data_IF_376389549120
#
_entry.id   IF_376389549120
#
_cell.length_a   1.000
_cell.length_b   1.000
_cell.length_c   1.000
_cell.angle_alpha   90.00
_cell.angle_beta   90.00
_cell.angle_gamma   90.00
#
_symmetry.space_group_name_H-M   'P 1'
#
loop_
_entity.id
_entity.type
_entity.pdbx_description
1 polymer ?
#
# COMPACT_ATOMS: atom_id res chain seq x y z
N UNK A 1 19.50 -4.71 -19.42
CA UNK A 1 19.27 -5.81 -18.17
C UNK A 1 17.98 -7.12 -18.24
N UNK A 2 18.65 -8.04 -17.83
CA UNK A 2 17.26 -9.34 -18.02
C UNK A 2 16.55 -8.92 -16.82
N UNK A 3 15.36 -9.80 -17.37
CA UNK A 3 14.47 -10.00 -15.96
C UNK A 3 15.07 -11.05 -14.91
N UNK A 4 15.28 -10.74 -13.46
CA UNK A 4 15.90 -11.41 -12.26
C UNK A 4 14.45 -12.10 -11.97
N UNK A 5 14.71 -13.51 -11.55
CA UNK A 5 14.01 -14.03 -11.08
C UNK A 5 14.53 -14.30 -9.83
N UNK A 6 13.64 -14.32 -8.36
CA UNK A 6 14.02 -14.81 -7.08
C UNK A 6 13.12 -15.65 -6.39
N UNK A 7 13.40 -16.80 -5.84
CA UNK A 7 12.43 -17.90 -5.11
C UNK A 7 13.14 -18.29 -4.06
N UNK A 8 12.43 -18.57 -3.09
CA UNK A 8 12.13 -19.60 -1.74
C UNK A 8 11.44 -19.52 -0.95
N UNK A 9 11.64 -18.90 0.20
CA UNK A 9 10.81 -19.90 1.30
C UNK A 9 10.54 -18.41 2.59
N UNK A 10 9.49 -18.52 2.92
CA UNK A 10 8.72 -16.70 3.16
C UNK A 10 8.11 -17.30 5.02
N UNK A 11 8.57 -17.48 6.11
CA UNK A 11 8.35 -17.64 7.41
C UNK A 11 7.39 -16.34 8.03
N UNK A 12 6.73 -16.58 8.96
CA UNK A 12 6.00 -15.73 9.73
C UNK A 12 7.07 -15.57 11.29
N UNK A 13 7.56 -14.61 11.27
CA UNK A 13 8.37 -14.20 12.63
C UNK A 13 7.93 -13.82 14.09
N UNK A 14 7.05 -12.96 13.43
CA UNK A 14 6.07 -12.29 14.69
C UNK A 14 4.72 -11.94 13.94
N UNK A 15 3.91 -12.07 14.90
CA UNK A 15 2.21 -12.11 14.93
C UNK A 15 1.07 -11.53 15.43
N UNK A 16 0.73 -10.26 15.39
CA UNK A 16 -0.57 -10.03 16.36
C UNK A 16 -1.99 -10.12 15.61
N UNK A 17 -2.90 -10.72 15.69
CA UNK A 17 -4.38 -10.32 15.11
C UNK A 17 -5.37 -10.22 16.29
N UNK A 18 -5.95 -8.59 15.87
CA UNK A 18 -6.73 -7.91 16.65
C UNK A 18 -7.73 -8.48 16.76
N UNK A 19 -8.26 -9.76 17.59
CA UNK A 19 -9.28 -10.16 17.97
C UNK A 19 -10.52 -9.09 18.44
N UNK A 20 -11.34 -9.20 17.68
CA UNK A 20 -12.32 -8.42 18.41
C UNK A 20 -12.28 -6.81 17.92
N UNK A 21 -11.27 -6.34 17.65
CA UNK A 21 -11.17 -5.18 17.05
C UNK A 21 -11.85 -5.41 15.32
N UNK A 22 -12.87 -4.57 15.12
CA UNK A 22 -13.24 -4.74 13.92
C UNK A 22 -13.73 -3.09 13.34
N UNK A 23 -12.87 -2.82 12.37
CA UNK A 23 -12.83 -1.62 11.65
C UNK A 23 -13.70 -1.20 11.13
N UNK A 24 -14.17 0.17 11.02
CA UNK A 24 -15.55 0.32 10.70
C UNK A 24 -16.58 0.18 9.76
N UNK A 25 -15.52 -0.56 8.75
CA UNK A 25 -16.18 -1.49 7.24
C UNK A 25 -16.44 -3.04 7.80
N UNK A 26 -16.05 -3.66 8.76
CA UNK A 26 -16.00 -4.71 9.15
C UNK A 26 -14.60 -5.70 9.27
N UNK A 27 -13.55 -4.69 8.85
CA UNK A 27 -12.20 -5.52 8.69
C UNK A 27 -11.19 -5.53 9.54
N UNK A 28 -10.78 -6.92 9.77
CA UNK A 28 -10.02 -7.12 11.15
C UNK A 28 -8.36 -6.88 10.87
N UNK A 29 -7.95 -5.93 11.15
CA UNK A 29 -6.76 -5.74 11.18
C UNK A 29 -5.20 -6.27 11.55
N UNK A 30 -4.37 -6.71 10.76
CA UNK A 30 -3.62 -7.81 10.98
C UNK A 30 -2.17 -7.29 11.17
N UNK A 31 -1.28 -7.61 11.74
CA UNK A 31 0.16 -6.98 11.48
C UNK A 31 0.79 -8.47 11.57
N UNK A 32 1.68 -8.57 11.01
CA UNK A 32 2.68 -9.53 10.83
C UNK A 32 4.06 -9.12 10.14
N UNK A 33 5.37 -9.62 10.84
CA UNK A 33 6.19 -9.59 10.20
C UNK A 33 7.03 -11.03 9.31
N UNK A 34 7.56 -11.00 8.34
CA UNK A 34 7.96 -12.33 7.77
C UNK A 34 9.47 -12.30 7.01
N UNK A 35 9.92 -13.73 7.24
CA UNK A 35 11.58 -13.39 7.25
C UNK A 35 11.38 -14.42 5.59
N UNK A 36 11.98 -13.97 5.12
CA UNK A 36 12.37 -14.55 3.50
C UNK A 36 13.88 -14.85 3.64
N UNK A 37 14.11 -16.30 3.10
CA UNK A 37 15.02 -17.00 2.77
C UNK A 37 15.63 -17.68 1.17
N UNK A 38 16.75 -17.76 1.12
CA UNK A 38 16.88 -18.32 -0.78
C UNK A 38 17.17 -17.17 -1.11
N UNK A 39 16.42 -16.86 -2.52
CA UNK A 39 17.40 -15.79 -3.17
C UNK A 39 17.25 -14.16 -2.65
N UNK A 40 16.16 -14.01 -1.75
CA UNK A 40 16.02 -12.65 -0.91
C UNK A 40 16.59 -13.53 0.37
N UNK A 41 16.89 -12.64 1.20
CA UNK A 41 17.51 -12.68 2.50
C UNK A 41 16.79 -11.60 3.08
N UNK A 42 16.21 -11.66 4.22
CA UNK A 42 15.66 -10.12 4.54
C UNK A 42 14.49 -10.45 5.41
N UNK A 43 14.33 -9.58 6.25
CA UNK A 43 12.64 -9.56 6.36
C UNK A 43 11.67 -8.50 6.21
N UNK A 44 10.87 -8.58 5.86
CA UNK A 44 9.32 -8.14 5.66
C UNK A 44 8.71 -7.54 6.58
N UNK A 45 7.96 -5.85 7.02
CA UNK A 45 7.48 -5.77 7.57
C UNK A 45 6.23 -5.44 7.36
N UNK A 46 5.03 -5.39 7.61
CA UNK A 46 3.58 -5.42 7.77
C UNK A 46 3.63 -4.31 8.34
N UNK A 47 3.67 -2.98 7.40
CA UNK A 47 3.26 -1.30 7.97
C UNK A 47 1.83 -1.35 7.43
N UNK A 48 0.85 -1.63 7.07
CA UNK A 48 -0.27 -1.83 7.10
C UNK A 48 -0.64 -3.21 6.34
N UNK A 49 -1.40 -3.94 7.14
CA UNK A 49 -2.67 -5.26 6.76
C UNK A 49 -3.86 -5.13 6.56
N UNK A 50 -4.58 -5.30 6.35
CA UNK A 50 -5.90 -5.36 6.53
C UNK A 50 -6.63 -6.56 5.86
N UNK A 51 -6.84 -7.47 6.71
CA UNK A 51 -7.40 -8.73 6.48
C UNK A 51 -8.89 -8.23 6.09
N UNK A 52 -9.51 -7.83 4.72
CA UNK A 52 -10.80 -7.78 4.06
C UNK A 52 -11.30 -9.16 4.84
N UNK A 53 -11.45 -9.49 6.14
CA UNK A 53 -12.10 -10.44 6.49
C UNK A 53 -13.77 -9.88 5.97
N UNK A 54 -14.18 -10.35 4.87
CA UNK A 54 -16.11 -10.40 4.91
C UNK A 54 -16.62 -11.10 5.66
N UNK A 55 -16.64 -11.43 6.93
CA UNK A 55 -17.09 -12.03 7.77
C UNK A 55 -19.01 -11.94 7.51
N UNK A 56 -19.12 -12.29 5.81
CA UNK A 56 -20.39 -13.01 5.75
C UNK A 56 -20.56 -14.10 6.15
N UNK A 57 -21.30 -14.35 7.67
CA UNK A 57 -21.92 -15.53 8.26
C UNK A 57 -22.58 -16.41 6.61
N UNK A 58 -21.95 -17.50 6.07
CA UNK A 58 -22.49 -18.52 5.33
C UNK A 58 -21.92 -18.67 3.63
N UNK A 59 -20.83 -17.67 3.38
CA UNK A 59 -20.34 -17.74 2.25
C UNK A 59 -18.70 -17.49 2.27
N UNK A 60 -18.33 -19.09 2.06
CA UNK A 60 -16.78 -19.48 2.20
C UNK A 60 -15.67 -18.80 1.15
N UNK A 61 -15.12 -17.42 1.34
CA UNK A 61 -14.66 -16.70 0.79
C UNK A 61 -13.68 -15.36 1.64
N UNK A 62 -12.39 -15.74 1.70
CA UNK A 62 -11.56 -14.35 2.73
C UNK A 62 -10.84 -14.26 1.86
N UNK A 63 -11.02 -12.39 1.38
CA UNK A 63 -10.12 -11.63 1.01
C UNK A 63 -8.81 -11.24 2.05
N UNK A 64 -7.65 -10.81 1.54
CA UNK A 64 -6.60 -10.45 2.79
C UNK A 64 -6.01 -9.65 1.44
N UNK A 65 -5.75 -8.16 2.52
CA UNK A 65 -4.72 -7.09 1.43
C UNK A 65 -3.77 -6.83 2.63
N UNK A 66 -2.12 -6.93 2.01
CA UNK A 66 -1.36 -6.40 3.13
C UNK A 66 -0.28 -5.78 2.28
N UNK A 67 0.25 -4.96 2.93
CA UNK A 67 1.18 -3.85 2.30
C UNK A 67 2.54 -4.33 3.35
N UNK A 68 3.83 -4.63 2.89
CA UNK A 68 5.00 -5.22 3.81
C UNK A 68 5.89 -4.10 3.01
N UNK A 69 7.15 -3.65 3.74
CA UNK A 69 8.19 -3.07 3.65
C UNK A 69 9.03 -4.45 4.32
N UNK A 70 9.91 -4.58 3.22
CA UNK A 70 11.17 -5.44 2.92
C UNK A 70 12.10 -4.72 3.07
N UNK A 71 13.30 -4.87 3.63
CA UNK A 71 14.72 -4.82 3.90
C UNK A 71 15.69 -6.16 3.89
N UNK A 72 16.74 -6.14 3.07
CA UNK A 72 17.26 -7.23 2.87
C UNK A 72 18.11 -7.54 1.38
N UNK A 73 18.55 -8.48 1.04
CA UNK A 73 19.42 -8.57 0.12
C UNK A 73 18.92 -9.33 -0.96
N UNK A 74 19.12 -9.36 -1.96
CA UNK A 74 19.14 -10.12 -3.18
C UNK A 74 20.39 -11.30 -3.55
N UNK A 75 20.71 -11.91 -3.64
CA UNK A 75 21.58 -13.30 -3.97
C UNK A 75 22.24 -12.57 -5.03
N UNK A 76 23.23 -12.28 -4.30
CA UNK A 76 24.30 -12.14 -6.15
C UNK A 76 23.86 -10.50 -6.71
N UNK A 77 22.94 -9.53 -5.98
CA UNK A 77 22.60 -8.44 -6.59
C UNK A 77 23.04 -7.33 -5.77
N UNK A 78 22.56 -7.76 -4.02
CA UNK A 78 23.33 -6.67 -2.97
C UNK A 78 22.04 -6.36 -2.20
N UNK A 79 21.95 -5.12 -1.23
CA UNK A 79 21.63 -5.06 0.16
C UNK A 79 20.36 -4.12 -0.92
N UNK A 80 19.01 -3.85 -0.61
CA UNK A 80 18.39 -2.65 -0.29
C UNK A 80 17.12 -2.79 0.19
N UNK A 81 16.15 -1.68 -0.23
CA UNK A 81 14.31 -2.30 0.49
C UNK A 81 13.55 -1.64 -0.76
N UNK A 82 12.16 -2.50 -0.58
CA UNK A 82 11.00 -1.95 -1.43
C UNK A 82 9.72 -2.48 -0.34
N UNK A 83 8.96 -1.87 -1.09
CA UNK A 83 7.19 -2.39 -0.26
C UNK A 83 6.92 -3.20 -1.62
N UNK A 84 5.95 -4.13 -0.86
CA UNK A 84 5.10 -4.68 -1.63
C UNK A 84 3.54 -4.87 -1.25
N UNK A 85 3.11 -5.32 -2.23
CA UNK A 85 1.56 -5.30 -2.52
C UNK A 85 1.08 -6.59 -2.38
N UNK A 86 0.26 -7.37 -1.42
CA UNK A 86 -0.28 -8.59 -1.98
C UNK A 86 -1.85 -8.66 -1.58
N UNK A 87 -2.55 -9.62 -2.57
CA UNK A 87 -4.08 -9.51 -2.28
C UNK A 87 -3.79 -11.33 -2.80
N UNK A 88 -4.74 -11.61 -1.61
CA UNK A 88 -4.78 -12.87 -1.10
C UNK A 88 -6.54 -13.36 -1.73
N UNK A 89 -6.87 -14.60 -2.17
CA UNK A 89 -8.38 -14.73 -2.06
C UNK A 89 -8.19 -16.80 -1.64
N UNK A 90 -9.13 -16.99 -0.55
CA UNK A 90 -9.05 -18.05 0.07
C UNK A 90 -10.57 -18.74 0.53
N UNK A 91 -10.65 -19.64 0.19
CA UNK A 91 -11.77 -20.60 0.23
C UNK A 91 -12.48 -20.58 1.87
N UNK A 92 -11.43 -20.54 2.66
CA UNK A 92 -11.21 -20.45 3.97
C UNK A 92 -10.09 -19.68 5.14
N UNK A 93 -10.77 -19.24 5.98
CA UNK A 93 -9.31 -18.84 7.26
C UNK A 93 -8.69 -19.77 7.50
N UNK A 94 -7.06 -20.16 7.32
CA UNK A 94 -6.07 -21.13 7.33
C UNK A 94 -6.25 -22.24 6.26
N UNK A 95 -7.12 -21.93 5.24
CA UNK A 95 -6.98 -22.88 4.05
C UNK A 95 -5.55 -22.58 3.62
N UNK A 96 -5.70 -23.26 2.53
CA UNK A 96 -4.77 -22.59 1.20
C UNK A 96 -4.57 -21.23 0.34
N UNK A 97 -3.59 -20.94 0.44
CA UNK A 97 -3.93 -19.65 -0.67
C UNK A 97 -2.83 -19.48 -1.38
N UNK A 98 -3.39 -18.68 -2.40
CA UNK A 98 -2.03 -17.72 -3.88
C UNK A 98 -2.65 -16.40 -3.28
N UNK A 99 -1.39 -15.68 -3.43
CA UNK A 99 -1.21 -14.18 -3.23
C UNK A 99 -0.44 -14.07 -4.36
N UNK A 100 -0.80 -12.55 -4.65
CA UNK A 100 -0.16 -11.93 -5.67
C UNK A 100 -0.13 -10.56 -5.49
N UNK A 101 0.96 -9.71 -5.84
CA UNK A 101 1.06 -8.13 -6.04
C UNK A 101 2.22 -7.43 -6.63
N UNK A 102 2.33 -6.34 -6.68
CA UNK A 102 3.12 -5.48 -6.76
C UNK A 102 4.62 -4.71 -5.97
N UNK A 103 5.42 -4.49 -6.54
CA UNK A 103 6.79 -4.08 -5.65
C UNK A 103 6.59 -2.70 -6.03
N UNK A 104 6.71 -1.73 -5.08
CA UNK A 104 6.77 -0.40 -5.04
C UNK A 104 8.29 0.38 -4.36
N UNK A 105 8.75 1.55 -4.63
CA UNK A 105 9.44 2.10 -3.40
C UNK A 105 11.10 1.01 -3.34
N UNK A 106 11.46 1.00 -4.26
CA UNK A 106 12.62 -0.01 -5.00
C UNK A 106 13.73 0.62 -4.31
N UNK A 107 14.54 0.61 -3.26
CA UNK A 107 16.05 1.36 -3.26
C UNK A 107 17.43 0.71 -3.10
N UNK A 108 18.03 1.39 -2.92
CA UNK A 108 19.83 0.24 -3.17
C UNK A 108 19.83 -0.25 -4.28
N UNK A 109 19.96 -1.73 -4.15
CA UNK A 109 20.30 -2.46 -5.06
C UNK A 109 18.74 -3.01 -5.82
N UNK A 110 18.39 -2.30 -5.91
CA UNK A 110 16.52 -2.69 -6.49
C UNK A 110 16.09 -1.46 -7.49
N UNK A 111 16.82 -0.33 -7.23
CA UNK A 111 16.75 0.70 -7.59
C UNK A 111 17.01 1.16 -9.25
N UNK A 112 15.66 1.24 -10.03
CA UNK A 112 15.94 1.22 -11.97
C UNK A 112 15.32 -0.16 -12.18
N UNK A 113 14.73 -0.82 -10.93
CA UNK A 113 13.82 -1.89 -11.41
C UNK A 113 12.48 -2.10 -10.86
N UNK A 114 11.44 -2.86 -11.33
CA UNK A 114 9.95 -3.03 -11.12
C UNK A 114 9.95 -4.69 -10.93
N UNK A 115 8.49 -4.62 -10.23
CA UNK A 115 8.63 -6.17 -9.67
C UNK A 115 7.01 -6.36 -9.14
N UNK A 116 6.68 -8.03 -9.77
CA UNK A 116 5.81 -8.37 -8.64
C UNK A 116 5.86 -9.92 -8.01
N UNK A 117 5.01 -10.06 -7.21
CA UNK A 117 5.41 -11.01 -6.04
C UNK A 117 4.20 -12.07 -6.01
N UNK A 118 4.43 -13.15 -6.05
CA UNK A 118 3.07 -14.08 -5.97
C UNK A 118 3.71 -15.10 -4.83
N UNK A 119 2.65 -15.43 -3.50
CA UNK A 119 3.09 -16.21 -2.32
C UNK A 119 2.36 -17.20 -3.09
N UNK A 120 2.74 -18.39 -2.36
CA UNK A 120 1.77 -19.34 -2.53
C UNK A 120 1.98 -20.43 -0.91
N UNK A 121 0.82 -20.68 0.01
CA UNK A 121 0.70 -20.94 1.11
C UNK A 121 -0.08 -22.38 1.21
N UNK A 122 0.62 -23.13 1.74
CA UNK A 122 -0.32 -24.39 2.37
C UNK A 122 -1.35 -23.76 3.65
N UNK A 123 -1.41 -22.84 4.21
CA UNK A 123 -2.24 -22.09 5.25
C UNK A 123 -2.14 -20.90 5.18
N UNK A 124 -2.99 -20.02 5.58
CA UNK A 124 -2.86 -18.78 5.94
C UNK A 124 -2.11 -18.38 7.54
N UNK A 125 -1.13 -17.44 7.31
CA UNK A 125 -0.31 -17.64 8.71
C UNK A 125 0.52 -18.66 8.89
N UNK A 126 1.37 -18.94 7.68
CA UNK A 126 2.16 -19.91 7.95
C UNK A 126 3.15 -20.01 7.08
N UNK A 127 4.21 -20.77 6.90
CA UNK A 127 4.86 -20.92 5.82
C UNK A 127 4.47 -20.74 4.18
N UNK A 128 5.39 -20.32 3.39
CA UNK A 128 4.45 -19.97 2.13
C UNK A 128 6.26 -19.42 1.41
N UNK A 129 5.81 -20.80 -0.03
CA UNK A 129 6.89 -20.10 -0.82
C UNK A 129 6.55 -19.16 -2.01
N UNK A 130 7.61 -18.25 -1.98
CA UNK A 130 7.37 -17.08 -2.69
C UNK A 130 8.49 -17.34 -3.99
N UNK A 131 7.88 -16.26 -4.91
CA UNK A 131 8.39 -16.13 -6.29
C UNK A 131 8.45 -14.54 -6.92
N UNK A 132 9.45 -13.73 -6.99
CA UNK A 132 10.02 -12.37 -7.24
C UNK A 132 10.09 -12.30 -8.37
N UNK A 133 9.72 -11.34 -9.31
CA UNK A 133 10.02 -11.31 -10.80
C UNK A 133 10.67 -9.82 -10.74
N UNK A 134 11.79 -9.80 -10.63
CA UNK A 134 12.50 -8.28 -11.09
C UNK A 134 12.52 -7.85 -12.96
N UNK A 135 12.08 -6.82 -13.49
CA UNK A 135 12.21 -6.45 -14.44
C UNK A 135 13.68 -5.37 -14.39
N UNK A 136 14.12 -4.99 -15.41
CA UNK A 136 14.60 -3.31 -15.41
C UNK A 136 13.32 -2.45 -15.72
N UNK A 137 13.20 -1.44 -14.92
CA UNK A 137 11.96 -0.53 -15.01
C UNK A 137 12.13 -0.40 -16.47
N UNK A 138 11.35 -0.52 -17.75
CA UNK A 138 11.40 0.05 -18.91
C UNK A 138 11.78 1.47 -18.90
N UNK A 139 13.16 2.25 -19.28
CA UNK A 139 13.34 3.34 -19.71
C UNK A 139 11.61 4.12 -19.82
N UNK A 140 10.98 5.03 -19.26
CA UNK A 140 9.60 5.25 -19.08
C UNK A 140 8.50 4.39 -20.07
N UNK A 141 8.11 3.34 -18.65
CA UNK A 141 7.03 3.55 -18.48
C UNK A 141 6.93 4.44 -16.98
N UNK A 142 7.28 5.75 -17.45
CA UNK A 142 6.15 6.59 -16.65
C UNK A 142 4.83 6.40 -16.72
N UNK A 143 3.99 5.59 -16.06
CA UNK A 143 2.59 5.33 -16.51
C UNK A 143 1.89 6.87 -17.20
N UNK A 144 2.25 6.90 -17.85
CA UNK A 144 2.11 8.65 -18.69
C UNK A 144 0.39 8.31 -19.21
N UNK A 145 -0.30 9.44 -18.59
CA UNK A 145 -1.81 9.33 -18.65
C UNK A 145 -2.73 9.41 -17.30
N UNK A 146 -3.60 9.58 -17.47
CA UNK A 146 -4.56 9.66 -16.35
C UNK A 146 -4.84 8.06 -15.48
N UNK A 147 -4.99 8.25 -14.78
CA UNK A 147 -5.34 6.72 -13.64
C UNK A 147 -6.33 6.39 -14.09
N UNK A 148 -6.43 5.18 -13.92
CA UNK A 148 -7.25 4.44 -13.76
C UNK A 148 -8.34 4.54 -12.28
N UNK A 149 -8.95 4.24 -12.09
CA UNK A 149 -10.28 4.39 -10.69
C UNK A 149 -9.37 3.18 -9.98
N UNK A 150 -8.90 2.15 -9.93
CA UNK A 150 -8.56 1.41 -9.39
C UNK A 150 -6.83 1.69 -8.95
N UNK A 151 -6.14 2.14 -9.88
CA UNK A 151 -4.64 3.09 -9.66
C UNK A 151 -5.07 3.94 -8.51
N UNK A 152 -5.79 4.54 -8.96
CA UNK A 152 -6.21 5.90 -8.01
C UNK A 152 -6.68 5.28 -6.39
N UNK A 153 -7.68 4.15 -6.49
CA UNK A 153 -7.91 3.84 -5.35
C UNK A 153 -6.93 3.21 -4.49
N UNK A 154 -5.57 2.29 -5.18
CA UNK A 154 -4.84 2.02 -4.66
C UNK A 154 -4.00 3.13 -3.87
N UNK A 155 -3.58 4.16 -4.07
CA UNK A 155 -2.78 5.48 -3.64
C UNK A 155 -3.85 5.96 -2.54
N UNK A 156 -4.69 5.89 -3.04
CA UNK A 156 -6.27 6.61 -1.66
C UNK A 156 -5.74 5.56 -0.18
N UNK A 157 -5.85 4.81 -0.62
CA UNK A 157 -5.44 3.67 0.55
C UNK A 157 -4.38 3.44 0.73
N UNK A 158 -3.24 3.70 0.04
CA UNK A 158 -1.91 3.98 0.58
C UNK A 158 -1.52 5.28 1.20
N UNK A 159 -2.48 6.42 1.04
CA UNK A 159 -2.71 7.12 1.79
C UNK A 159 -2.65 7.11 3.27
N UNK A 160 -4.12 6.07 3.34
CA UNK A 160 -4.88 6.26 4.40
C UNK A 160 -4.07 5.20 5.54
N UNK A 161 -3.24 4.34 4.78
CA UNK A 161 -2.29 3.57 5.31
C UNK A 161 -0.96 4.60 6.23
N UNK A 162 -0.58 5.46 5.25
CA UNK A 162 0.89 6.08 5.89
C UNK A 162 0.06 6.70 6.67
N UNK A 163 -0.76 7.03 6.96
CA UNK A 163 -1.78 8.33 7.97
C UNK A 163 -1.49 7.73 9.25
N UNK A 164 -2.16 6.28 8.97
CA UNK A 164 -2.71 5.47 10.34
C UNK A 164 -1.05 4.61 11.26
N UNK A 165 -0.27 4.74 10.11
CA UNK A 165 1.27 4.37 10.53
C UNK A 165 2.02 5.22 10.79
N UNK A 166 1.65 6.51 10.64
CA UNK A 166 2.61 8.03 10.91
C UNK A 166 3.72 7.18 9.78
N UNK A 167 3.94 6.90 8.71
CA UNK A 167 5.02 6.46 7.77
C UNK A 167 5.05 7.76 6.29
N UNK A 168 5.13 8.72 6.73
CA UNK A 168 4.93 9.91 5.68
C UNK A 168 6.01 9.86 4.36
N UNK A 169 7.02 8.85 4.74
CA UNK A 169 8.13 8.94 3.67
C UNK A 169 7.56 8.40 2.80
N UNK A 170 6.68 7.77 2.41
CA UNK A 170 5.91 6.78 1.58
C UNK A 170 4.91 8.16 0.50
N UNK A 171 4.43 9.06 1.09
CA UNK A 171 3.94 9.93 0.57
C UNK A 171 5.04 11.11 -0.49
N UNK A 172 5.91 11.15 0.50
CA UNK A 172 7.49 11.93 -0.50
C UNK A 172 7.60 10.83 -1.71
N UNK A 173 7.72 9.43 -1.34
CA UNK A 173 8.66 9.02 -2.30
C UNK A 173 7.80 8.86 -3.73
N UNK A 174 6.31 8.53 -3.19
CA UNK A 174 5.03 8.47 -4.21
C UNK A 174 4.84 9.49 -5.04
N UNK A 175 5.05 10.97 -4.62
CA UNK A 175 4.80 11.94 -5.16
C UNK A 175 5.95 12.71 -6.32
N UNK A 176 7.57 11.67 -5.74
CA UNK A 176 8.25 12.13 -6.48
C UNK A 176 8.85 13.22 -6.46
N UNK A 177 9.79 13.99 -7.33
CA UNK A 177 10.51 14.90 -7.44
C UNK A 177 9.46 16.32 -7.87
N UNK A 178 8.82 15.66 -8.66
CA UNK A 178 7.72 16.66 -9.53
C UNK A 178 6.78 16.40 -8.89
N UNK A 179 6.33 15.72 -7.87
CA UNK A 179 4.72 15.78 -7.27
C UNK A 179 4.04 16.80 -6.46
N UNK A 180 3.13 16.81 -6.29
CA UNK A 180 1.89 17.66 -5.55
C UNK A 180 0.88 17.90 -4.63
N UNK A 181 1.40 18.20 -3.48
CA UNK A 181 0.25 17.19 -2.50
C UNK A 181 -0.46 19.04 -2.46
N UNK A 182 -2.22 19.39 -2.61
CA UNK A 182 -2.49 20.27 -2.39
C UNK A 182 -3.61 20.25 -1.17
N UNK A 183 -3.51 20.67 -0.21
CA UNK A 183 -4.01 20.62 1.10
C UNK A 183 -5.43 21.68 0.99
N UNK A 184 -6.65 21.04 1.64
CA UNK A 184 -7.71 21.56 2.06
C UNK A 184 -7.91 23.23 1.55
N UNK A 185 -7.12 23.79 2.56
CA UNK A 185 -6.97 25.25 2.71
C UNK A 185 -6.31 25.74 1.01
N UNK A 186 -5.91 25.08 -0.17
CA UNK A 186 -5.19 25.25 -1.18
C UNK A 186 -3.85 25.68 -1.25
N UNK A 187 -3.13 25.57 0.15
CA UNK A 187 -2.17 25.58 0.32
C UNK A 187 -1.04 24.25 -0.73
N UNK A 188 -0.09 24.47 -1.48
CA UNK A 188 0.59 23.21 -2.15
C UNK A 188 1.84 23.04 -1.62
N UNK A 189 2.10 22.17 -1.35
CA UNK A 189 3.10 21.24 -0.92
C UNK A 189 4.26 19.97 -1.65
N UNK A 190 5.08 20.69 -2.20
CA UNK A 190 5.96 19.67 -2.88
C UNK A 190 6.20 18.20 -2.10
N UNK A 191 7.06 17.17 -2.55
CA UNK A 191 7.82 16.10 -1.76
C UNK A 191 8.32 16.36 -0.95
N UNK A 192 9.25 17.59 -0.69
CA UNK A 192 10.63 17.91 0.37
C UNK A 192 10.00 18.36 1.49
N UNK A 193 8.53 18.68 1.22
CA UNK A 193 7.59 19.90 2.61
C UNK A 193 6.56 18.93 2.82
N UNK A 194 5.97 18.23 2.49
CA UNK A 194 4.66 17.60 2.63
C UNK A 194 4.95 16.58 3.81
N UNK A 195 6.15 15.88 4.55
CA UNK A 195 6.54 15.12 5.19
C UNK A 195 6.08 16.32 6.77
N UNK A 196 5.91 17.37 6.56
CA UNK A 196 6.29 18.18 7.44
C UNK A 196 4.61 19.02 7.74
N UNK A 197 3.98 18.63 6.52
CA UNK A 197 2.73 19.35 6.97
C UNK A 197 2.17 18.14 7.41
N UNK A 198 2.38 16.48 6.59
CA UNK A 198 0.81 15.50 7.16
C UNK A 198 1.35 15.38 8.41
N UNK A 199 2.89 15.61 8.87
CA UNK A 199 3.35 15.20 10.16
C UNK A 199 2.59 16.34 11.80
N UNK A 200 1.90 17.74 11.18
CA UNK A 200 1.75 18.59 11.57
C UNK A 200 -0.31 17.86 11.95
N UNK A 201 -0.55 16.92 11.76
CA UNK A 201 -1.98 15.95 11.70
C UNK A 201 -1.83 14.55 12.58
N UNK A 202 -1.05 15.39 14.26
CA UNK A 202 -1.17 13.43 14.84
C UNK A 202 -1.68 13.50 15.89
N UNK A 203 -3.27 14.59 15.79
CA UNK A 203 -4.07 14.52 16.30
C UNK A 203 -5.27 13.94 15.42
N UNK A 204 -5.07 13.02 13.97
CA UNK A 204 -5.33 12.00 13.67
C UNK A 204 -5.34 10.30 13.79
N UNK A 205 -6.46 9.67 13.80
CA UNK A 205 -5.76 8.46 14.73
C UNK A 205 -5.91 7.41 13.76
N UNK A 206 -6.90 7.19 12.64
CA UNK A 206 -7.34 6.85 11.67
C UNK A 206 -7.37 7.58 10.50
N UNK A 207 -7.49 7.23 9.16
CA UNK A 207 -7.69 7.71 8.08
C UNK A 207 -8.55 6.25 7.43
N UNK A 208 -9.72 6.17 6.38
CA UNK A 208 -10.21 5.34 5.49
C UNK A 208 -10.71 5.63 4.20
N UNK A 209 -10.27 5.12 3.25
CA UNK A 209 -11.35 5.50 2.12
C UNK A 209 -12.66 4.63 2.50
N UNK A 210 -13.72 5.71 2.22
CA UNK A 210 -14.81 5.37 1.83
C UNK A 210 -15.17 4.85 -0.22
N UNK A 211 -15.60 3.54 -0.62
CA UNK A 211 -15.65 3.27 -1.61
C UNK A 211 -16.86 3.89 -2.17
N UNK A 212 -17.05 5.79 -2.50
CA UNK A 212 -17.53 6.43 -3.24
C UNK A 212 -16.50 7.08 -4.07
N UNK A 213 -16.78 7.16 -5.23
CA UNK A 213 -15.59 8.14 -6.37
C UNK A 213 -16.61 9.03 -6.68
N UNK A 214 -15.66 9.95 -7.32
CA UNK A 214 -15.96 11.07 -8.53
C UNK A 214 -14.88 10.99 -9.23
N UNK A 215 -15.37 10.72 -10.92
CA UNK A 215 -13.98 11.36 -11.57
C UNK A 215 -14.54 12.36 -12.50
N UNK A 216 -13.07 13.31 -12.54
CA UNK A 216 -13.27 14.35 -12.97
C UNK A 216 -12.15 15.07 -13.61
N UNK A 217 -11.94 16.04 -14.21
CA UNK A 217 -10.62 16.98 -14.23
C UNK A 217 -9.57 16.61 -13.91
N UNK A 218 -9.86 16.31 -12.50
CA UNK A 218 -8.62 16.82 -11.12
C UNK A 218 -8.20 15.27 -10.77
N UNK A 219 -8.29 14.29 -11.85
CA UNK A 219 -8.23 12.98 -11.26
C UNK A 219 -9.71 12.44 -10.47
N UNK A 220 -9.72 11.31 -10.33
CA UNK A 220 -10.46 10.50 -9.53
C UNK A 220 -10.22 10.35 -8.17
N UNK A 221 -11.19 11.29 -7.34
CA UNK A 221 -11.41 11.59 -6.02
C UNK A 221 -12.15 10.49 -4.97
N UNK A 222 -11.85 10.46 -4.17
CA UNK A 222 -12.68 9.22 -3.20
C UNK A 222 -12.85 9.82 -1.88
N UNK A 223 -14.25 9.93 -0.91
CA UNK A 223 -14.11 9.82 0.36
C UNK A 223 -13.46 9.30 1.13
N UNK A 224 -12.81 9.95 2.09
CA UNK A 224 -11.96 9.75 2.94
C UNK A 224 -13.05 10.04 4.05
N UNK A 225 -12.99 9.18 5.43
CA UNK A 225 -13.09 8.76 6.59
C UNK A 225 -11.66 8.76 7.46
N UNK A 226 -11.89 9.89 8.54
CA UNK A 226 -11.06 10.14 9.62
C UNK A 226 -11.20 9.93 11.22
N UNK A 227 -10.79 9.82 11.64
CA UNK A 227 -10.96 9.31 12.87
C UNK A 227 -9.80 10.50 14.18
N UNK A 228 -10.50 10.99 14.91
CA UNK A 228 -9.33 12.68 16.01
C UNK A 228 -9.11 11.36 17.45
N UNK A 229 -8.04 11.99 17.72
CA UNK A 229 -7.97 11.76 19.47
C UNK A 229 -9.41 12.51 19.97
N UNK A 230 -9.79 11.61 20.76
CA UNK A 230 -10.98 11.80 21.58
C UNK A 230 -12.66 11.66 21.16
N UNK A 231 -12.29 10.66 19.56
CA UNK A 231 -13.33 10.46 19.32
C UNK A 231 -14.62 10.76 18.12
N UNK A 232 -14.06 11.98 17.80
CA UNK A 232 -14.56 12.66 17.04
C UNK A 232 -14.75 12.39 15.53
N UNK A 233 -15.28 12.40 14.56
CA UNK A 233 -14.88 12.06 13.29
C UNK A 233 -15.52 12.66 11.85
N UNK A 234 -14.65 12.73 10.80
CA UNK A 234 -15.13 14.24 10.06
C UNK A 234 -14.91 12.85 8.85
N UNK A 235 -15.60 13.51 7.16
CA UNK A 235 -15.36 13.17 6.16
C UNK A 235 -14.12 14.09 5.48
N UNK A 236 -13.53 13.98 4.60
CA UNK A 236 -13.08 15.01 3.50
C UNK A 236 -12.93 13.95 1.90
N UNK A 237 -12.48 14.46 0.84
CA UNK A 237 -12.51 14.00 -0.26
C UNK A 237 -11.12 14.07 -0.36
N UNK A 238 -10.70 13.07 -1.01
CA UNK A 238 -9.26 13.08 -1.86
C UNK A 238 -8.92 12.77 -3.25
N UNK A 239 -8.45 13.57 -4.25
CA UNK A 239 -8.42 13.47 -5.57
C UNK A 239 -7.02 12.73 -5.60
N UNK A 240 -6.45 11.90 -6.60
CA UNK A 240 -5.34 11.59 -7.22
C UNK A 240 -5.36 11.63 -8.51
N UNK A 241 -4.22 12.60 -9.46
CA UNK A 241 -4.31 12.54 -10.85
C UNK A 241 -2.83 12.40 -11.12
N UNK A 242 -2.48 12.34 -12.17
CA UNK A 242 -1.23 11.76 -12.15
C UNK A 242 -1.26 12.60 -14.26
N UNK A 243 -0.40 13.36 -14.47
CA UNK A 243 -0.03 14.35 -15.55
C UNK A 243 0.71 13.79 -17.14
N UNK A 244 0.96 14.24 -17.93
CA UNK A 244 1.48 13.39 -18.84
C UNK A 244 2.80 13.23 -18.68
N UNK A 245 3.40 13.61 -18.00
CA UNK A 245 5.01 13.49 -17.16
C UNK A 245 4.76 12.13 -16.14
N UNK A 246 3.82 12.07 -16.02
CA UNK A 246 3.96 10.65 -14.71
C UNK A 246 3.78 11.75 -13.27
N UNK A 247 3.87 12.48 -13.07
CA UNK A 247 3.94 13.46 -11.49
C UNK A 247 2.47 13.41 -11.09
N UNK A 248 2.48 12.90 -9.78
CA UNK A 248 1.01 12.46 -9.08
C UNK A 248 0.73 13.86 -8.30
N UNK A 249 -0.37 14.09 -8.57
CA UNK A 249 -0.89 14.87 -7.98
C UNK A 249 -1.91 14.78 -6.50
N UNK A 250 -2.20 14.63 -5.15
CA UNK A 250 -2.97 14.67 -4.29
C UNK A 250 -3.48 15.70 -4.24
N UNK A 251 -5.16 15.93 -4.08
CA UNK A 251 -5.80 17.13 -3.47
C UNK A 251 -6.72 16.65 -2.62
N UNK A 252 -6.85 17.58 -1.53
CA UNK A 252 -7.94 17.33 -0.60
C UNK A 252 -9.12 18.33 -0.57
N UNK A 253 -10.35 17.83 -0.75
CA UNK A 253 -11.28 19.20 -0.56
C UNK A 253 -12.62 18.61 0.48
N UNK A 254 -13.05 19.55 1.08
CA UNK A 254 -14.29 19.20 2.04
C UNK A 254 -15.62 18.68 1.49
N UNK A 255 -15.50 18.72 0.31
CA UNK A 255 -16.90 18.46 -0.48
C UNK A 255 -16.36 17.50 -1.49
N UNK A 256 -17.25 16.54 -2.10
CA UNK A 256 -16.97 16.14 -3.57
C UNK A 256 -16.78 17.29 -4.72
N UNK A 257 -15.32 16.85 -5.60
CA UNK A 257 -15.23 17.73 -6.44
C UNK A 257 -16.78 17.16 -7.74
N UNK A 258 -16.56 18.42 -8.82
CA UNK A 258 -17.97 19.02 -9.18
C UNK A 258 -17.64 18.02 -10.30
#
# INVERSE_FOLDING_TARGET
METIIAEGDVADIAGTRFDGVTASDGRTPFINSKEFTGDLVGTARVVASFVVASFVVGEDAVEAEALWDFSGELAGVGTGTFSMTNSASMDKFGGPFESSGEIIGLTGAFEGLSGTIVLDGTKFGSEATYRVEFAPASDGSAMTGPLSTDEAAAFADEFAIAFTARDFARIEQRLGPDGTWVAISGDVYDASTVIGFLGSFDFITSIQRIDVSVEGPEGVAFEMFETFDGGASNTFWLAVSRDEGGALTFTEYKTAPA
#
